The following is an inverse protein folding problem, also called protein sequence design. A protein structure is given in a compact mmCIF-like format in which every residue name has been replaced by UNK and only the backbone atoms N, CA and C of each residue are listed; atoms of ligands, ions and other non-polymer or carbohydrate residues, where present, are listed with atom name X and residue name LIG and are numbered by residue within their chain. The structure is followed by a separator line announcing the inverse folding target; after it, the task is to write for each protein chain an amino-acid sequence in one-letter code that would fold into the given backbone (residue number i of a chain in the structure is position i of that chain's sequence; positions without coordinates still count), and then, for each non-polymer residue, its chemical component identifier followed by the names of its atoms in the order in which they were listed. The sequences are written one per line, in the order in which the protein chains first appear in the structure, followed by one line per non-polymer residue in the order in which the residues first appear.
data_IF_481751842323
#
_entry.id   IF_481751842323
#
_cell.length_a   1.000
_cell.length_b   1.000
_cell.length_c   1.000
_cell.angle_alpha   90.00
_cell.angle_beta   90.00
_cell.angle_gamma   90.00
#
_symmetry.space_group_name_H-M   'P 1'
#
loop_
_entity.id
_entity.type
_entity.pdbx_description
1 polymer ?
#
# COMPACT_ATOMS: atom_id res chain seq x y z
N UNK A 1 -9.05 21.80 14.62
CA UNK A 1 -8.88 21.63 12.89
C UNK A 1 -10.24 20.43 13.06
N UNK A 2 -10.70 21.27 11.85
CA UNK A 2 -12.21 20.46 11.78
C UNK A 2 -11.46 19.27 11.43
N UNK A 3 -12.29 17.78 11.98
CA UNK A 3 -12.23 16.31 12.36
C UNK A 3 -11.41 16.06 10.41
N UNK A 4 -10.23 15.48 10.76
CA UNK A 4 -8.91 15.08 9.58
C UNK A 4 -9.89 13.50 9.84
N UNK A 5 -10.43 13.13 10.30
CA UNK A 5 -11.24 11.93 10.04
C UNK A 5 -11.38 11.76 8.39
N UNK A 6 -11.20 11.06 7.51
CA UNK A 6 -11.60 10.08 6.44
C UNK A 6 -12.62 9.74 6.68
N UNK A 7 -13.88 9.73 5.76
CA UNK A 7 -15.06 9.28 6.40
C UNK A 7 -15.02 7.88 6.09
N UNK A 8 -15.33 7.41 6.89
CA UNK A 8 -15.98 5.62 6.45
C UNK A 8 -16.50 5.33 5.27
N UNK A 9 -15.80 4.17 4.52
CA UNK A 9 -16.65 3.78 3.32
C UNK A 9 -17.68 3.74 3.94
N UNK A 10 -19.07 3.34 2.99
CA UNK A 10 -20.49 3.11 3.53
C UNK A 10 -21.15 2.30 2.00
N UNK A 11 -22.01 2.20 1.72
CA UNK A 11 -22.46 1.40 0.45
C UNK A 11 -23.15 2.11 -0.16
N UNK A 12 -23.35 3.03 0.58
CA UNK A 12 -24.28 4.40 -0.62
C UNK A 12 -22.88 5.01 -1.50
N UNK A 13 -21.46 4.97 -0.53
CA UNK A 13 -20.28 5.62 -1.55
C UNK A 13 -20.31 4.53 -2.51
N UNK A 14 -20.00 3.86 -2.16
CA UNK A 14 -19.77 2.50 -3.63
C UNK A 14 -21.16 2.76 -4.67
N UNK A 15 -21.93 2.59 -4.22
CA UNK A 15 -23.08 2.80 -5.50
C UNK A 15 -23.05 3.81 -6.21
N UNK A 16 -22.87 5.16 -5.39
CA UNK A 16 -22.88 6.17 -6.25
C UNK A 16 -21.43 6.16 -6.86
N UNK A 17 -20.49 5.94 -6.54
CA UNK A 17 -19.17 5.46 -7.27
C UNK A 17 -19.12 4.53 -8.64
N UNK A 18 -19.80 3.86 -8.85
CA UNK A 18 -20.46 3.05 -9.51
C UNK A 18 -21.29 3.30 -10.17
N UNK A 19 -22.61 4.89 -10.25
CA UNK A 19 -23.41 5.23 -11.26
C UNK A 19 -22.42 6.68 -11.75
N UNK A 20 -21.33 7.09 -11.38
CA UNK A 20 -20.88 7.78 -11.91
C UNK A 20 -19.70 7.55 -12.96
N UNK A 21 -19.44 6.19 -12.56
CA UNK A 21 -18.33 5.40 -13.68
C UNK A 21 -18.34 4.18 -13.45
N UNK A 22 -19.68 3.35 -14.29
CA UNK A 22 -20.10 2.05 -14.43
C UNK A 22 -18.73 0.71 -14.56
N UNK A 23 -18.57 1.21 -15.98
CA UNK A 23 -17.57 0.54 -16.88
C UNK A 23 -15.98 0.56 -16.09
N UNK A 24 -15.61 1.49 -15.75
CA UNK A 24 -14.61 1.72 -15.22
C UNK A 24 -14.28 1.05 -13.59
N UNK A 25 -15.43 1.06 -13.04
CA UNK A 25 -15.43 0.43 -11.78
C UNK A 25 -15.85 -1.14 -11.64
N UNK A 26 -16.28 -1.42 -12.51
CA UNK A 26 -16.34 -2.76 -12.94
C UNK A 26 -15.27 -3.80 -13.20
N UNK A 27 -14.51 -2.67 -14.69
CA UNK A 27 -13.38 -3.25 -14.62
C UNK A 27 -11.29 -3.44 -13.39
N UNK A 28 -12.34 -2.14 -13.15
CA UNK A 28 -11.39 -2.26 -11.61
C UNK A 28 -11.29 -3.42 -10.63
N UNK A 29 -12.96 -3.49 -10.14
CA UNK A 29 -13.29 -5.20 -9.45
C UNK A 29 -12.56 -5.92 -10.04
N UNK A 30 -12.82 -6.33 -11.34
CA UNK A 30 -12.60 -7.85 -11.99
C UNK A 30 -11.26 -7.39 -12.28
N UNK A 31 -10.09 -6.76 -12.40
CA UNK A 31 -8.95 -6.26 -12.27
C UNK A 31 -8.36 -6.70 -10.75
N UNK A 32 -8.48 -6.14 -9.40
CA UNK A 32 -8.19 -6.23 -8.10
C UNK A 32 -9.23 -7.81 -7.37
N UNK A 33 -9.89 -8.55 -8.08
CA UNK A 33 -10.36 -9.95 -7.93
C UNK A 33 -8.92 -10.94 -8.50
N UNK A 34 -8.73 -10.85 -9.61
CA UNK A 34 -8.21 -11.35 -10.56
C UNK A 34 -6.55 -10.84 -9.72
N UNK A 35 -5.56 -9.87 -9.67
CA UNK A 35 -4.86 -9.44 -8.49
C UNK A 35 -4.55 -10.05 -7.71
N UNK A 36 -5.85 -10.30 -6.65
CA UNK A 36 -5.61 -11.25 -5.25
C UNK A 36 -6.29 -12.41 -5.12
N UNK A 37 -6.53 -13.06 -6.35
CA UNK A 37 -6.33 -14.83 -6.66
C UNK A 37 -5.07 -15.64 -6.28
N UNK A 38 -5.49 -16.73 -6.16
CA UNK A 38 -4.02 -17.96 -5.51
C UNK A 38 -3.92 -18.01 -7.04
N UNK A 39 -2.49 -17.46 -6.81
CA UNK A 39 -1.31 -18.45 -8.48
C UNK A 39 0.46 -18.55 -7.67
N UNK A 40 0.98 -18.29 -8.69
CA UNK A 40 2.43 -18.07 -8.25
C UNK A 40 2.83 -17.65 -6.80
N UNK A 41 1.61 -16.65 -6.36
CA UNK A 41 1.92 -16.21 -4.71
C UNK A 41 0.36 -16.84 -4.48
N UNK A 42 0.42 -17.40 -2.97
CA UNK A 42 -0.92 -17.52 -2.34
C UNK A 42 -1.40 -16.07 -2.43
N UNK A 43 -2.84 -16.47 -1.94
CA UNK A 43 -3.53 -14.45 -1.39
C UNK A 43 -3.22 -14.16 -0.19
N UNK A 44 -2.73 -14.76 0.82
CA UNK A 44 -2.07 -14.45 2.34
C UNK A 44 -0.74 -13.38 1.69
N UNK A 45 -0.05 -14.02 0.82
CA UNK A 45 1.36 -13.40 0.69
C UNK A 45 1.13 -12.42 -0.51
N UNK A 46 -0.02 -12.32 -1.33
CA UNK A 46 -0.23 -10.67 -1.78
C UNK A 46 -1.10 -10.04 -0.72
N UNK A 47 -1.69 -10.12 0.13
CA UNK A 47 -2.40 -9.04 1.15
C UNK A 47 -1.44 -8.64 1.81
N UNK A 48 -0.02 -9.51 2.20
CA UNK A 48 1.16 -8.90 3.21
C UNK A 48 1.34 -7.91 2.57
N UNK A 49 2.37 -8.03 0.69
CA UNK A 49 2.78 -7.23 -0.26
C UNK A 49 2.20 -5.82 -0.11
N UNK A 50 0.16 -6.30 0.11
CA UNK A 50 -0.46 -5.08 -0.31
C UNK A 50 -0.56 -4.20 1.18
N UNK A 51 -0.59 -4.76 2.45
CA UNK A 51 -0.27 -4.19 3.70
C UNK A 51 1.24 -3.29 3.46
N UNK A 52 2.20 -3.91 3.11
CA UNK A 52 3.35 -3.16 2.92
C UNK A 52 3.69 -2.06 2.01
N UNK A 53 2.88 -2.13 0.95
CA UNK A 53 2.40 -1.25 0.00
C UNK A 53 1.44 0.47 0.72
N UNK A 54 0.61 -0.31 0.89
CA UNK A 54 -0.49 0.48 1.71
C UNK A 54 0.30 1.41 2.63
N UNK A 55 1.16 0.73 3.31
CA UNK A 55 2.28 1.77 4.25
C UNK A 55 3.17 2.70 3.42
N UNK A 56 3.67 2.49 2.44
CA UNK A 56 4.43 3.31 1.63
C UNK A 56 3.21 4.61 1.01
N UNK A 57 2.36 3.76 0.45
CA UNK A 57 1.28 5.10 -0.27
C UNK A 57 0.37 5.87 0.88
N UNK A 58 0.96 5.61 2.29
CA UNK A 58 -0.18 6.22 3.12
C UNK A 58 -1.89 6.08 3.54
N UNK A 59 -2.22 5.26 2.49
CA UNK A 59 -3.77 5.23 2.55
C UNK A 59 -4.55 4.41 3.77
N UNK A 60 -4.55 5.29 4.42
CA UNK A 60 -5.49 4.54 5.52
C UNK A 60 -6.77 3.75 5.77
N UNK A 61 -7.86 3.64 4.34
CA UNK A 61 -8.63 2.75 3.92
C UNK A 61 -7.62 1.58 3.19
N UNK A 62 -6.71 2.08 2.48
CA UNK A 62 -5.74 0.46 2.26
C UNK A 62 -5.01 -0.12 3.23
N UNK A 63 -4.57 0.04 4.14
CA UNK A 63 -3.90 -0.32 5.31
C UNK A 63 -5.19 -0.92 6.51
N UNK A 64 -6.63 -0.54 6.53
CA UNK A 64 -7.47 -1.02 6.98
C UNK A 64 -8.09 -2.15 6.38
N UNK A 65 -8.07 -2.23 5.18
CA UNK A 65 -9.13 -2.89 3.88
C UNK A 65 -7.63 -4.19 3.83
N UNK A 66 -6.60 -4.27 3.42
CA UNK A 66 -5.38 -4.87 3.34
C UNK A 66 -5.44 -5.83 4.60
N UNK A 67 -4.89 -4.91 6.02
CA UNK A 67 -4.56 -5.86 7.06
C UNK A 67 -5.65 -6.66 7.51
N UNK A 68 -7.25 -6.52 7.86
CA UNK A 68 -8.56 -7.16 7.66
C UNK A 68 -8.90 -8.55 6.67
N UNK A 69 -7.98 -7.82 5.18
CA UNK A 69 -7.97 -9.42 4.27
C UNK A 69 -6.75 -10.30 4.42
N UNK A 70 -5.75 -9.97 4.95
CA UNK A 70 -4.11 -10.82 5.38
C UNK A 70 -4.64 -11.88 6.13
N UNK A 71 -5.59 -11.38 7.56
CA UNK A 71 -5.95 -12.18 8.28
C UNK A 71 -7.14 -13.63 7.79
N UNK A 72 -8.61 -12.29 6.94
CA UNK A 72 -8.96 -13.42 6.38
C UNK A 72 -8.08 -14.62 5.98
N UNK A 73 -7.27 -14.43 5.23
CA UNK A 73 -6.50 -15.36 4.52
C UNK A 73 -5.07 -15.94 5.24
N UNK A 74 -5.34 -16.09 6.35
CA UNK A 74 -4.49 -16.57 7.99
C UNK A 74 -3.43 -15.85 8.05
N UNK A 75 -3.58 -14.99 7.89
CA UNK A 75 -1.91 -14.29 8.17
C UNK A 75 -1.96 -14.03 9.63
N UNK A 76 -0.56 -14.29 10.34
CA UNK A 76 -0.73 -13.96 11.72
C UNK A 76 -0.43 -12.49 12.09
N UNK A 77 -0.67 -11.39 13.05
CA UNK A 77 -0.26 -10.59 13.59
C UNK A 77 1.63 -10.24 13.69
N UNK A 78 2.23 -11.25 13.65
CA UNK A 78 3.24 -11.51 13.63
C UNK A 78 3.74 -10.93 11.97
N UNK A 79 3.39 -11.88 11.12
CA UNK A 79 3.25 -11.32 9.77
C UNK A 79 3.29 -9.99 9.36
N UNK A 80 1.73 -9.80 9.81
CA UNK A 80 1.66 -8.49 9.38
C UNK A 80 2.03 -7.24 9.55
N UNK A 81 2.92 -7.22 11.02
CA UNK A 81 3.96 -6.28 11.34
C UNK A 81 5.25 -6.29 11.50
N UNK A 82 5.39 -7.78 10.50
CA UNK A 82 6.82 -8.00 9.57
C UNK A 82 6.71 -7.24 8.04
N UNK A 83 5.70 -7.09 7.69
CA UNK A 83 5.28 -6.32 6.27
C UNK A 83 5.34 -4.73 6.17
N UNK A 84 4.85 -4.72 7.89
CA UNK A 84 4.85 -3.16 8.16
C UNK A 84 6.31 -3.14 8.25
N UNK A 85 7.42 -3.61 8.88
CA UNK A 85 8.61 -3.14 8.86
C UNK A 85 9.60 -3.04 8.14
N UNK A 86 9.13 -4.29 6.59
CA UNK A 86 9.60 -4.25 5.76
C UNK A 86 9.12 -2.58 5.07
N UNK A 87 8.09 -2.53 4.65
CA UNK A 87 7.21 -0.89 4.39
C UNK A 87 8.52 -0.11 4.86
N UNK A 88 8.85 -0.08 6.24
CA UNK A 88 9.84 1.15 6.88
C UNK A 88 11.09 1.18 6.84
N UNK A 89 11.44 0.10 6.54
CA UNK A 89 13.21 0.00 5.80
C UNK A 89 13.08 0.46 4.70
N UNK A 90 12.02 0.01 3.62
CA UNK A 90 11.67 0.59 2.16
C UNK A 90 12.00 2.09 2.22
N UNK A 91 11.22 2.43 2.76
CA UNK A 91 11.15 3.87 2.74
C UNK A 91 12.94 4.59 3.76
N UNK A 92 13.13 4.35 4.38
CA UNK A 92 14.24 4.37 4.90
C UNK A 92 15.49 4.05 4.12
N UNK A 93 15.55 3.06 3.63
CA UNK A 93 16.21 2.41 2.61
C UNK A 93 16.65 3.61 1.43
N UNK A 94 15.30 3.96 0.90
CA UNK A 94 15.53 5.26 -0.16
C UNK A 94 15.62 6.64 0.07
N UNK A 95 15.76 7.17 1.17
CA UNK A 95 16.26 8.31 1.68
C UNK A 95 18.24 7.64 1.65
N UNK A 96 18.33 6.61 2.47
CA UNK A 96 19.94 6.47 1.96
C UNK A 96 20.15 5.90 0.96
N UNK A 97 19.52 5.79 0.19
CA UNK A 97 20.60 5.33 -1.03
C UNK A 97 20.38 6.16 -1.76
N UNK A 98 19.66 7.46 -2.11
CA UNK A 98 19.63 8.84 -2.52
C UNK A 98 20.40 9.78 -2.07
N UNK A 99 21.39 9.55 -0.89
CA UNK A 99 22.44 10.51 -0.44
C UNK A 99 23.57 10.42 -1.76
N UNK A 100 23.61 9.32 -2.30
CA UNK A 100 24.76 8.85 -3.21
C UNK A 100 24.95 10.50 -4.01
N UNK A 101 23.62 10.85 -4.59
CA UNK A 101 23.54 12.24 -5.26
C UNK A 101 24.00 13.46 -4.20
N UNK A 102 23.56 13.27 -2.84
CA UNK A 102 24.39 14.58 -2.50
C UNK A 102 25.99 14.02 -1.74
N UNK A 103 26.08 12.85 -1.76
CA UNK A 103 27.81 12.98 -2.13
C UNK A 103 28.62 13.47 -3.27
N UNK A 104 28.07 13.16 -4.34
CA UNK A 104 28.30 13.23 -5.56
C UNK A 104 28.40 15.02 -5.88
N UNK A 105 27.56 15.78 -5.11
CA UNK A 105 27.75 17.60 -5.21
C UNK A 105 28.65 17.60 -3.94
N UNK A 106 28.88 17.07 -2.75
CA UNK A 106 29.73 17.65 -2.17
C UNK A 106 31.21 17.05 -2.56
N UNK A 107 31.14 16.38 -3.54
CA UNK A 107 32.82 16.10 -3.80
C UNK A 107 33.21 16.93 -4.82
N UNK A 108 32.43 17.66 -5.90
CA UNK A 108 32.28 18.65 -6.84
C UNK A 108 32.78 20.12 -6.53
N UNK A 109 33.22 19.73 -5.18
CA UNK A 109 34.11 21.57 -4.16
C UNK A 109 35.13 21.19 -3.90
N UNK A 110 35.55 19.74 -3.84
CA UNK A 110 37.24 19.78 -3.83
C UNK A 110 37.84 19.28 -4.78
N UNK A 111 38.12 20.09 -5.62
CA UNK A 111 39.58 20.98 -6.41
C UNK A 111 40.59 21.13 -5.83
N UNK A 112 41.67 19.89 -5.45
CA UNK A 112 42.82 20.34 -5.23
C UNK A 112 43.36 22.02 -6.00
#
# INVERSE_FOLDING_TARGET
MPDLRFPKATRAHADHRRELAPQAEDAFRAFSKAVFADGALDARTKQLIAVATAHVTQCPWCIEGHVKAARREGASDEQIMEAVWVAAEMRAGAAYAHSVKVLEILSKGKTD
#
